data_IF_636199934272
#
_entry.id   IF_636199934272
#
_cell.length_a   1.000
_cell.length_b   1.000
_cell.length_c   1.000
_cell.angle_alpha   90.00
_cell.angle_beta   90.00
_cell.angle_gamma   90.00
#
_symmetry.space_group_name_H-M   'P 1'
#
loop_
_entity.id
_entity.type
_entity.pdbx_description
1 polymer ?
#
# COMPACT_ATOMS: atom_id res chain seq x y z
N UNK A 1 -22.99 -3.70 6.33
CA UNK A 1 -21.56 -3.60 7.00
C UNK A 1 -20.69 -2.82 5.48
N UNK A 2 -20.36 -1.53 5.40
CA UNK A 2 -19.40 -1.25 4.71
C UNK A 2 -18.28 -1.80 4.41
N UNK A 3 -17.83 -2.81 4.05
CA UNK A 3 -16.48 -3.26 3.97
C UNK A 3 -15.36 -2.07 3.06
N UNK A 4 -14.73 -1.35 3.81
CA UNK A 4 -13.72 -0.70 3.29
C UNK A 4 -12.29 -1.58 2.59
N UNK A 5 -12.23 -0.96 1.48
CA UNK A 5 -11.21 -1.72 0.81
C UNK A 5 -10.11 -0.92 0.00
N UNK A 6 -8.57 -1.65 0.11
CA UNK A 6 -7.70 -1.00 -1.06
C UNK A 6 -7.00 -1.79 -1.49
N UNK A 7 -6.74 -2.01 -3.07
CA UNK A 7 -5.96 -2.42 -3.75
C UNK A 7 -4.47 -1.93 -3.87
N UNK A 8 -3.24 -2.71 -3.15
CA UNK A 8 -2.34 -1.68 -4.16
C UNK A 8 -2.03 -1.45 -5.26
N UNK A 9 -2.80 -1.81 -6.41
CA UNK A 9 -2.39 -1.32 -7.21
C UNK A 9 -3.28 -0.01 -7.85
N UNK A 10 -3.90 0.56 -7.01
CA UNK A 10 -4.83 1.41 -6.85
C UNK A 10 -4.11 2.79 -6.54
N UNK A 11 -3.25 2.53 -5.37
CA UNK A 11 -1.86 3.54 -4.64
C UNK A 11 -0.83 3.38 -5.78
N UNK A 12 -0.75 2.09 -6.50
CA UNK A 12 0.55 2.37 -7.85
C UNK A 12 0.40 2.90 -8.72
N UNK A 13 -0.99 3.39 -9.16
CA UNK A 13 -1.54 4.37 -10.13
C UNK A 13 -1.30 6.12 -9.71
N UNK A 14 -1.58 5.69 -8.39
CA UNK A 14 -1.28 7.61 -8.05
C UNK A 14 -0.08 8.04 -7.86
N UNK A 15 0.19 9.58 -8.14
CA UNK A 15 1.39 10.34 -8.33
C UNK A 15 2.11 10.41 -6.69
N UNK A 16 3.07 10.19 -6.31
CA UNK A 16 3.77 10.83 -6.04
C UNK A 16 3.55 11.73 -4.15
N UNK A 17 3.21 12.86 -5.31
CA UNK A 17 2.56 13.96 -4.03
C UNK A 17 1.25 13.80 -4.41
N UNK A 18 0.29 13.08 -4.68
CA UNK A 18 -0.92 12.37 -4.14
C UNK A 18 -1.05 11.45 -3.03
N UNK A 19 -0.25 10.35 -3.00
CA UNK A 19 0.93 9.86 -2.28
C UNK A 19 0.77 10.06 -1.13
N UNK A 20 1.96 11.23 -1.37
CA UNK A 20 1.98 12.16 0.20
C UNK A 20 0.96 13.28 0.73
N UNK A 21 0.53 13.16 0.24
CA UNK A 21 -1.00 14.24 0.69
C UNK A 21 -2.02 13.18 1.48
N UNK A 22 -2.34 11.51 0.85
CA UNK A 22 -2.84 11.27 1.78
C UNK A 22 -2.38 10.72 2.78
N UNK A 23 -0.83 9.97 3.22
CA UNK A 23 -0.24 9.91 3.77
C UNK A 23 -0.19 10.89 5.14
N UNK A 24 -0.20 12.29 4.55
CA UNK A 24 0.37 13.45 5.39
C UNK A 24 -1.84 13.47 6.20
N UNK A 25 -2.82 12.92 5.48
CA UNK A 25 -4.24 12.49 5.72
C UNK A 25 -4.32 11.93 7.16
N UNK A 26 -3.35 10.62 6.56
CA UNK A 26 -3.35 9.50 7.54
C UNK A 26 -2.60 9.67 8.83
N UNK A 27 -2.14 10.85 8.78
CA UNK A 27 -0.53 11.47 9.71
C UNK A 27 0.26 10.83 9.84
N UNK A 28 0.32 9.97 8.79
CA UNK A 28 1.99 9.30 8.72
C UNK A 28 3.14 10.52 8.65
N UNK A 29 4.06 9.65 9.82
CA UNK A 29 5.01 10.62 10.43
C UNK A 29 6.29 10.76 8.89
N UNK A 30 6.74 11.98 9.00
CA UNK A 30 8.15 11.65 7.89
C UNK A 30 7.76 11.60 6.48
N UNK A 31 6.66 11.48 5.91
CA UNK A 31 6.22 10.61 4.69
C UNK A 31 6.93 11.61 3.64
N UNK A 32 7.37 12.75 3.74
CA UNK A 32 8.02 13.63 2.89
C UNK A 32 9.31 13.21 2.34
N UNK A 33 9.84 12.66 2.90
CA UNK A 33 10.89 11.66 2.99
C UNK A 33 11.40 10.67 2.74
N UNK A 34 10.02 10.15 2.49
CA UNK A 34 10.06 8.19 2.13
C UNK A 34 10.15 8.26 0.47
N UNK A 35 10.39 6.88 0.29
CA UNK A 35 10.24 6.74 -1.29
C UNK A 35 8.71 6.26 -1.27
N UNK A 36 8.59 6.58 -3.04
CA UNK A 36 7.47 6.06 -3.20
C UNK A 36 6.54 5.13 -3.18
N UNK A 37 7.34 3.73 -2.83
CA UNK A 37 7.08 2.55 -1.80
C UNK A 37 6.68 2.04 -0.86
N UNK A 38 7.63 3.29 0.74
CA UNK A 38 7.62 3.32 1.61
C UNK A 38 6.63 4.04 1.86
N UNK A 39 6.08 4.75 1.49
CA UNK A 39 4.64 5.73 0.98
C UNK A 39 3.50 4.64 0.90
N UNK A 40 3.64 4.10 -0.10
CA UNK A 40 2.61 2.88 -0.27
C UNK A 40 2.53 1.85 0.68
N UNK A 41 3.81 1.29 1.40
CA UNK A 41 3.20 0.42 2.50
C UNK A 41 2.91 1.04 4.05
N UNK A 42 3.34 2.19 4.07
CA UNK A 42 3.24 2.71 5.14
C UNK A 42 1.51 3.39 5.45
N UNK A 43 0.77 3.73 4.09
CA UNK A 43 -0.81 3.71 3.76
C UNK A 43 -1.61 2.38 4.05
N UNK A 44 -0.79 1.51 3.08
CA UNK A 44 -1.64 0.12 3.15
C UNK A 44 -2.16 -0.69 4.57
N UNK A 45 -0.78 -0.37 5.69
CA UNK A 45 -0.73 -0.77 7.02
C UNK A 45 -2.03 0.59 7.80
N UNK A 46 -1.47 1.49 7.44
CA UNK A 46 -2.56 2.24 8.20
C UNK A 46 -4.44 1.70 8.58
N UNK A 47 -4.57 2.20 6.61
CA UNK A 47 -5.71 1.35 6.43
C UNK A 47 -6.36 -0.13 6.89
N UNK A 48 -5.04 -1.27 7.30
CA UNK A 48 -5.29 -2.66 7.53
C UNK A 48 -6.09 -2.19 9.06
N UNK A 49 -4.73 -1.16 10.10
CA UNK A 49 -5.04 -1.23 11.31
C UNK A 49 -6.34 -0.30 11.49
N UNK A 50 -7.33 0.56 10.94
CA UNK A 50 -8.32 1.01 10.43
C UNK A 50 -9.65 -0.70 10.77
N UNK A 51 -9.21 -1.35 10.02
CA UNK A 51 -9.60 -2.48 9.68
C UNK A 51 -10.33 -2.75 8.07
N UNK A 52 -10.13 -1.77 7.10
CA UNK A 52 -9.84 -2.33 5.57
C UNK A 52 -9.60 -3.44 5.26
N UNK A 53 -9.93 -4.24 4.47
CA UNK A 53 -9.58 -5.58 3.90
C UNK A 53 -8.42 -4.75 2.68
N UNK A 54 -6.93 -5.25 2.74
CA UNK A 54 -6.17 -4.85 1.97
C UNK A 54 -6.16 -6.07 0.64
N UNK A 55 -6.29 -5.98 -0.72
CA UNK A 55 -5.83 -6.50 -2.02
C UNK A 55 -4.54 -6.25 -2.25
N UNK A 56 -3.95 -6.99 -2.90
CA UNK A 56 -2.82 -6.72 -4.45
C UNK A 56 -3.03 -7.97 -5.23
N UNK A 57 -3.00 -7.77 -6.36
CA UNK A 57 -2.62 -8.66 -7.67
C UNK A 57 -1.01 -8.49 -8.36
N UNK A 58 -0.74 -9.56 -8.94
CA UNK A 58 0.60 -10.15 -9.48
C UNK A 58 0.39 -11.30 -10.16
N UNK A 59 2.04 -11.21 -10.66
CA UNK A 59 2.19 -12.66 -11.41
C UNK A 59 3.19 -13.61 -10.84
N UNK A 60 2.72 -14.79 -10.14
CA UNK A 60 2.92 -15.42 -9.53
C UNK A 60 4.31 -16.46 -9.88
N UNK A 61 5.89 -15.73 -9.67
CA UNK A 61 7.12 -16.59 -9.49
C UNK A 61 7.78 -16.99 -8.03
N UNK A 62 7.68 -18.48 -8.83
CA UNK A 62 8.49 -19.53 -8.23
C UNK A 62 9.83 -19.65 -8.07
N UNK A 63 10.41 -19.88 -6.65
CA UNK A 63 11.48 -19.89 -6.64
C UNK A 63 11.97 -21.54 -6.51
N UNK A 64 13.34 -21.90 -6.58
CA UNK A 64 13.77 -23.30 -6.15
C UNK A 64 12.99 -23.93 -4.68
N UNK A 65 13.79 -22.97 -3.78
CA UNK A 65 13.58 -22.90 -2.38
C UNK A 65 12.21 -23.22 -2.07
N UNK A 66 10.98 -23.66 -3.38
CA UNK A 66 9.27 -23.67 -3.07
C UNK A 66 8.67 -22.44 -2.37
N UNK A 67 8.82 -21.43 -2.47
CA UNK A 67 8.11 -20.19 -2.23
C UNK A 67 7.92 -19.40 -3.50
N UNK A 68 7.42 -18.49 -3.08
CA UNK A 68 6.85 -17.55 -4.60
C UNK A 68 6.48 -16.10 -4.68
N UNK A 69 6.56 -15.14 -5.25
CA UNK A 69 6.41 -13.80 -5.01
C UNK A 69 4.96 -13.61 -6.26
N UNK A 70 3.92 -12.14 -5.60
CA UNK A 70 2.99 -11.87 -6.30
C UNK A 70 3.77 -10.82 -7.30
#
# INVERSE_FOLDING_TARGET
MSNERLNLADLKAQSPKDLLAMAEELEIENASTMRKGEMMFQILRERADDGWDIYGDGVLEVLQDGFGFL
#
